data_IF_451778534655
#
_entry.id   IF_451778534655
#
_cell.length_a   1.000
_cell.length_b   1.000
_cell.length_c   1.000
_cell.angle_alpha   90.00
_cell.angle_beta   90.00
_cell.angle_gamma   90.00
#
_symmetry.space_group_name_H-M   'P 1'
#
loop_
_entity.id
_entity.type
_entity.pdbx_description
1 polymer ?
#
# COMPACT_ATOMS: atom_id res chain seq x y z
N UNK A 1 10.30 7.24 -24.01
CA UNK A 1 10.30 8.53 -22.54
C UNK A 1 8.53 9.42 -22.59
N UNK A 2 8.11 10.05 -23.02
CA UNK A 2 6.78 10.26 -22.66
C UNK A 2 5.83 9.12 -21.98
N UNK A 3 5.46 8.04 -22.97
CA UNK A 3 4.86 6.63 -22.69
C UNK A 3 4.77 6.45 -21.58
N UNK A 4 6.50 6.27 -20.80
CA UNK A 4 6.41 6.06 -19.44
C UNK A 4 6.45 6.75 -18.66
N UNK A 5 6.48 8.31 -18.70
CA UNK A 5 5.56 9.13 -17.72
C UNK A 5 4.27 9.18 -17.65
N UNK A 6 3.28 8.92 -18.49
CA UNK A 6 2.20 9.04 -18.45
C UNK A 6 1.56 7.94 -17.84
N UNK A 7 1.95 7.21 -18.27
CA UNK A 7 1.25 5.59 -18.38
C UNK A 7 1.91 5.01 -16.96
N UNK A 8 3.37 5.31 -16.23
CA UNK A 8 3.51 5.00 -14.76
C UNK A 8 4.23 5.70 -14.05
N UNK A 9 5.14 7.07 -14.37
CA UNK A 9 5.23 8.03 -13.29
C UNK A 9 3.73 8.80 -12.93
N UNK A 10 2.87 9.50 -13.79
CA UNK A 10 1.61 9.83 -13.45
C UNK A 10 0.91 9.54 -12.40
N UNK A 11 0.62 8.46 -12.77
CA UNK A 11 -0.32 7.53 -12.01
C UNK A 11 0.27 7.00 -10.75
N UNK A 12 1.52 6.84 -10.32
CA UNK A 12 2.08 6.75 -9.56
C UNK A 12 2.59 7.72 -8.27
N UNK A 13 2.81 9.01 -8.90
CA UNK A 13 2.57 10.20 -8.24
C UNK A 13 1.10 10.15 -7.11
N UNK A 14 0.54 10.49 -8.10
CA UNK A 14 -1.44 10.69 -7.38
C UNK A 14 -1.40 9.63 -6.87
N UNK A 15 -1.26 8.07 -6.62
CA UNK A 15 -1.32 7.40 -5.77
C UNK A 15 -0.34 7.62 -4.16
N UNK A 16 0.67 8.02 -4.47
CA UNK A 16 1.69 8.45 -3.49
C UNK A 16 0.85 9.81 -2.57
N UNK A 17 0.01 10.58 -3.43
CA UNK A 17 -0.55 11.55 -2.47
C UNK A 17 -1.55 11.55 -1.92
N UNK A 18 -2.63 9.95 -2.46
CA UNK A 18 -3.18 9.45 -1.65
C UNK A 18 -2.79 9.09 -0.75
N UNK A 19 -2.29 8.12 -0.57
CA UNK A 19 -1.10 7.51 0.57
C UNK A 19 -0.38 8.48 1.48
N UNK A 20 0.22 9.04 1.31
CA UNK A 20 0.40 10.16 2.24
C UNK A 20 -0.22 11.11 2.91
N UNK A 21 -1.60 11.24 2.49
CA UNK A 21 -2.69 12.24 3.35
C UNK A 21 -3.56 11.02 4.07
N UNK A 22 -3.29 9.68 3.56
CA UNK A 22 -4.16 8.97 4.67
C UNK A 22 -3.85 8.68 6.21
N UNK A 23 -2.05 8.64 6.39
CA UNK A 23 -2.08 8.81 7.80
C UNK A 23 -2.41 9.86 8.60
N UNK A 24 -2.47 10.91 7.84
CA UNK A 24 -3.00 12.37 8.64
C UNK A 24 -4.48 12.00 9.28
N UNK A 25 -5.24 11.68 8.14
CA UNK A 25 -6.78 11.46 8.46
C UNK A 25 -6.82 10.39 9.23
N UNK A 26 -5.86 9.14 9.10
CA UNK A 26 -6.24 8.45 10.26
C UNK A 26 -5.54 8.73 11.87
N UNK A 27 -4.55 9.28 11.94
CA UNK A 27 -4.11 9.99 13.18
C UNK A 27 -5.11 10.94 13.36
N UNK A 28 -6.38 11.79 12.53
CA UNK A 28 -7.29 12.31 13.36
C UNK A 28 -8.18 11.62 13.90
N UNK A 29 -8.42 10.48 13.07
CA UNK A 29 -9.75 9.59 13.42
C UNK A 29 -9.25 9.49 14.88
N UNK A 30 -8.29 8.84 15.48
CA UNK A 30 -7.44 8.29 16.49
C UNK A 30 -7.79 9.65 17.66
N UNK A 31 -7.77 10.54 17.24
CA UNK A 31 -8.34 11.58 18.14
C UNK A 31 -9.82 11.64 19.24
N UNK A 32 -10.50 11.01 17.95
CA UNK A 32 -12.10 10.93 18.04
C UNK A 32 -12.26 9.23 18.39
N UNK A 33 -11.83 8.26 18.31
CA UNK A 33 -11.80 7.61 18.73
C UNK A 33 -11.39 6.77 19.92
N UNK A 34 -10.44 7.79 20.27
CA UNK A 34 -9.94 7.67 22.08
C UNK A 34 -8.78 6.22 22.11
N UNK A 35 -8.14 6.39 20.70
CA UNK A 35 -6.87 5.87 20.37
C UNK A 35 -7.34 3.83 20.06
N UNK A 36 -8.63 3.77 19.89
CA UNK A 36 -8.62 2.35 19.46
C UNK A 36 -8.34 1.92 18.22
N UNK A 37 -7.38 1.52 18.08
CA UNK A 37 -7.02 1.38 16.36
C UNK A 37 -7.61 -0.24 15.82
N UNK A 38 -7.96 -0.88 16.08
CA UNK A 38 -9.24 -2.34 15.82
C UNK A 38 -10.51 -1.76 15.42
N UNK A 39 -11.02 -0.25 16.05
CA UNK A 39 -12.25 0.28 15.49
C UNK A 39 -11.63 1.31 14.25
N UNK A 40 -10.65 1.94 13.82
CA UNK A 40 -10.21 2.32 13.09
C UNK A 40 -9.84 1.73 12.06
N UNK A 41 -8.96 0.63 12.51
CA UNK A 41 -9.13 -0.44 10.52
C UNK A 41 -10.20 -0.87 10.42
N UNK A 42 -10.86 -1.40 11.34
CA UNK A 42 -12.35 -1.98 10.92
C UNK A 42 -12.98 -1.02 9.88
N UNK A 43 -13.45 0.04 10.53
CA UNK A 43 -14.12 1.20 10.08
C UNK A 43 -13.45 1.51 8.47
N UNK A 44 -12.09 1.28 8.56
CA UNK A 44 -11.18 1.81 7.51
C UNK A 44 -11.66 0.53 6.17
N UNK A 45 -11.69 -0.41 6.62
CA UNK A 45 -11.66 -2.07 5.88
C UNK A 45 -13.28 -1.80 5.55
N UNK A 46 -14.15 -1.56 6.16
CA UNK A 46 -15.49 -1.17 6.02
C UNK A 46 -16.11 -0.59 4.57
N UNK A 47 -15.15 0.91 5.10
CA UNK A 47 -15.58 1.60 3.81
C UNK A 47 -14.94 1.69 2.49
N UNK A 48 -13.45 0.86 2.70
CA UNK A 48 -12.72 0.56 1.40
C UNK A 48 -13.45 -0.53 0.84
N UNK A 49 -14.21 -1.70 1.10
CA UNK A 49 -14.92 -2.75 0.64
C UNK A 49 -16.25 -2.06 0.32
N UNK A 50 -16.98 -0.92 0.61
CA UNK A 50 -18.11 -0.10 -0.18
C UNK A 50 -17.64 0.29 -1.27
N UNK A 51 -16.45 0.97 -1.21
CA UNK A 51 -15.63 1.23 -2.55
C UNK A 51 -15.46 0.47 -3.60
N UNK A 52 -14.89 -0.24 -3.10
CA UNK A 52 -14.42 -1.65 -4.17
C UNK A 52 -15.85 -1.96 -4.99
N UNK A 53 -16.97 -2.55 -3.67
CA UNK A 53 -17.89 -2.85 -4.26
C UNK A 53 -18.85 -1.76 -5.79
N UNK A 54 -18.73 -0.33 -5.13
CA UNK A 54 -18.96 0.55 -6.12
C UNK A 54 -18.15 0.35 -7.72
N UNK A 55 -16.78 0.21 -7.22
CA UNK A 55 -16.13 0.11 -8.38
C UNK A 55 -16.68 -1.01 -9.33
N UNK A 56 -16.70 -2.61 -8.41
CA UNK A 56 -17.01 -3.75 -9.24
C UNK A 56 -18.60 -3.55 -9.65
N UNK A 57 -19.52 -2.89 -9.56
CA UNK A 57 -20.79 -2.51 -9.91
C UNK A 57 -19.91 -1.65 -11.49
N UNK A 58 -19.68 -0.37 -11.55
CA UNK A 58 -19.03 0.24 -12.52
C UNK A 58 -18.14 -0.51 -13.82
N UNK A 59 -17.44 -1.81 -13.43
CA UNK A 59 -16.89 -2.09 -14.33
C UNK A 59 -17.57 -3.16 -14.96
N UNK A 60 -18.91 -3.95 -13.83
CA UNK A 60 -19.83 -5.11 -14.76
C UNK A 60 -20.68 -3.97 -15.30
N UNK A 61 -21.37 -2.62 -15.02
CA UNK A 61 -22.04 -1.94 -16.01
C UNK A 61 -21.24 -1.73 -17.51
N UNK A 62 -20.03 -1.41 -17.55
CA UNK A 62 -19.47 -0.89 -18.18
C UNK A 62 -18.27 -2.01 -19.18
N UNK A 63 -18.35 -3.28 -19.24
CA UNK A 63 -17.44 -4.33 -19.54
C UNK A 63 -18.62 -5.45 -19.25
N UNK A 64 -18.97 -6.18 -20.48
CA UNK A 64 -19.88 -7.93 -20.11
C UNK A 64 -18.88 -8.49 -19.78
N UNK A 65 -18.40 -8.34 -18.51
CA UNK A 65 -17.57 -9.38 -17.03
C UNK A 65 -18.06 -10.76 -17.52
N UNK A 66 -19.50 -11.63 -18.31
CA UNK A 66 -19.97 -12.51 -18.42
C UNK A 66 -19.12 -13.71 -18.71
N UNK A 67 -18.00 -13.47 -20.19
CA UNK A 67 -17.21 -13.81 -20.56
C UNK A 67 -15.97 -13.91 -20.17
N UNK A 68 -15.42 -13.34 -19.26
CA UNK A 68 -14.11 -12.87 -18.84
C UNK A 68 -14.08 -14.01 -17.02
N UNK A 69 -15.90 -13.98 -16.78
CA UNK A 69 -15.84 -14.73 -15.41
C UNK A 69 -15.42 -16.58 -15.65
N UNK A 70 -16.02 -17.08 -16.81
CA UNK A 70 -15.73 -18.60 -17.06
C UNK A 70 -14.25 -18.78 -17.30
N UNK A 71 -13.58 -18.21 -17.62
CA UNK A 71 -12.14 -18.28 -17.84
C UNK A 71 -11.31 -18.85 -16.22
N UNK A 72 -10.95 -20.44 -16.21
CA UNK A 72 -9.99 -20.90 -15.15
C UNK A 72 -8.97 -20.18 -14.81
N UNK A 73 -8.10 -19.07 -15.45
CA UNK A 73 -7.65 -18.19 -15.25
C UNK A 73 -8.02 -17.04 -14.50
N UNK A 74 -9.65 -16.67 -13.77
CA UNK A 74 -9.88 -15.93 -13.33
C UNK A 74 -9.80 -16.61 -11.92
N UNK A 75 -10.32 -18.03 -11.24
CA UNK A 75 -10.17 -18.74 -10.05
C UNK A 75 -8.63 -18.83 -9.44
N UNK A 76 -7.75 -18.32 -10.39
CA UNK A 76 -6.36 -18.53 -10.20
C UNK A 76 -6.28 -17.67 -9.51
N UNK A 77 -6.23 -15.80 -10.39
CA UNK A 77 -6.09 -14.88 -9.99
C UNK A 77 -6.69 -14.47 -8.88
N UNK A 78 -8.03 -15.18 -8.40
CA UNK A 78 -8.71 -14.66 -7.60
C UNK A 78 -8.23 -14.69 -6.29
N UNK A 79 -7.40 -16.03 -6.34
CA UNK A 79 -6.97 -16.54 -4.95
C UNK A 79 -5.98 -15.85 -4.72
N UNK A 80 -4.63 -15.16 -5.66
CA UNK A 80 -3.98 -14.06 -5.66
C UNK A 80 -4.31 -12.69 -5.26
N UNK A 81 -5.60 -12.01 -5.12
CA UNK A 81 -6.42 -11.11 -4.59
C UNK A 81 -6.28 -11.36 -3.58
N UNK A 82 -7.18 -12.39 -2.95
CA UNK A 82 -8.12 -12.64 -2.03
C UNK A 82 -6.44 -13.09 -0.67
N UNK A 83 -5.48 -13.51 -0.75
CA UNK A 83 -4.03 -13.85 -0.41
C UNK A 83 -3.26 -12.09 -0.65
N UNK A 84 -3.47 -11.70 -1.18
CA UNK A 84 -3.39 -9.61 -1.22
C UNK A 84 -3.89 -9.09 0.06
N UNK A 85 -5.52 -9.10 -0.42
CA UNK A 85 -6.02 -8.50 0.54
C UNK A 85 -5.89 -9.23 2.03
N UNK A 86 -6.09 -10.32 2.26
CA UNK A 86 -5.50 -10.67 3.37
C UNK A 86 -3.83 -10.47 4.31
N UNK A 87 -3.22 -10.09 3.39
CA UNK A 87 -1.82 -9.67 4.11
C UNK A 87 -1.42 -8.03 3.98
N UNK A 88 -2.37 -7.41 3.08
CA UNK A 88 -2.43 -5.85 3.48
C UNK A 88 -3.21 -6.05 4.32
N UNK A 89 -4.81 -5.82 4.79
CA UNK A 89 -5.79 -5.84 5.41
C UNK A 89 -6.05 -5.46 6.71
N UNK A 90 -5.58 -7.11 6.23
CA UNK A 90 -5.78 -7.87 8.38
C UNK A 90 -4.18 -7.62 8.67
N UNK A 91 -2.99 -8.19 8.15
CA UNK A 91 -2.00 -7.83 8.76
C UNK A 91 -1.08 -6.67 8.34
N UNK A 92 -0.98 -6.27 7.25
CA UNK A 92 -0.68 -4.40 7.02
C UNK A 92 -1.06 -3.73 7.85
N UNK A 93 -2.25 -3.18 7.69
CA UNK A 93 -2.97 -2.41 8.47
C UNK A 93 -3.12 -2.41 9.68
N UNK A 94 -3.38 -3.48 10.64
CA UNK A 94 -3.78 -3.79 11.57
C UNK A 94 -2.24 -3.55 12.41
N UNK A 95 -1.62 -4.08 12.30
CA UNK A 95 -0.42 -3.46 13.18
C UNK A 95 0.82 -1.87 12.43
N UNK A 96 -0.09 -1.46 11.41
CA UNK A 96 0.16 0.07 11.04
C UNK A 96 -0.65 0.54 11.76
N UNK A 97 -1.60 0.44 12.24
CA UNK A 97 -2.76 1.12 13.50
C UNK A 97 -2.03 1.04 14.09
N UNK A 98 -1.87 -0.24 14.91
CA UNK A 98 -0.90 -0.44 16.43
C UNK A 98 -0.34 0.92 16.23
N UNK A 99 0.73 0.58 15.75
CA UNK A 99 1.85 1.35 15.64
C UNK A 99 1.31 2.77 15.52
N UNK A 100 0.56 3.03 14.65
CA UNK A 100 0.32 4.89 14.45
C UNK A 100 -0.53 5.42 15.69
N UNK A 101 -1.75 4.42 16.59
CA UNK A 101 -2.25 4.73 18.27
C UNK A 101 -1.25 5.23 18.93
N UNK A 102 0.14 4.64 19.05
CA UNK A 102 1.00 4.17 20.14
C UNK A 102 2.10 5.51 19.97
N UNK A 103 2.17 5.72 18.67
CA UNK A 103 3.39 6.46 18.05
C UNK A 103 2.88 8.36 18.66
N UNK A 104 4.03 8.91 18.86
CA UNK A 104 3.91 10.56 19.10
C UNK A 104 4.50 10.89 17.43
N UNK A 105 4.93 10.13 16.48
CA UNK A 105 5.22 10.78 15.32
C UNK A 105 4.55 10.03 14.32
N UNK A 106 3.83 10.55 13.47
CA UNK A 106 3.47 9.83 12.69
C UNK A 106 4.15 9.74 11.59
N UNK A 107 5.32 10.86 10.93
CA UNK A 107 5.94 10.82 9.86
C UNK A 107 7.32 9.49 10.19
N UNK A 108 7.28 9.18 11.44
CA UNK A 108 8.22 8.25 11.68
C UNK A 108 7.25 6.75 11.63
N UNK A 109 6.01 6.58 11.55
CA UNK A 109 5.68 5.31 10.99
C UNK A 109 5.59 4.84 10.15
N UNK A 110 4.92 6.05 9.47
CA UNK A 110 4.67 6.40 7.77
C UNK A 110 6.07 6.12 6.78
N UNK A 111 7.07 6.40 7.45
CA UNK A 111 8.14 6.73 7.03
C UNK A 111 9.00 5.02 6.75
N UNK A 112 8.57 4.49 8.14
CA UNK A 112 8.19 2.61 8.45
C UNK A 112 8.40 1.57 7.37
N UNK A 113 6.64 2.01 7.78
CA UNK A 113 5.78 1.05 7.19
C UNK A 113 5.54 1.50 5.18
N UNK A 114 6.30 2.84 4.67
CA UNK A 114 5.97 2.54 3.18
C UNK A 114 7.22 2.82 2.92
N UNK A 115 8.71 2.85 3.27
CA UNK A 115 9.96 2.49 2.75
C UNK A 115 10.48 1.23 2.88
N UNK A 116 10.57 0.63 4.16
CA UNK A 116 10.66 -0.68 4.50
C UNK A 116 9.83 -1.94 2.98
N UNK A 117 9.02 -1.85 2.62
CA UNK A 117 8.03 -2.32 2.05
C UNK A 117 8.73 -2.53 0.86
N UNK A 118 9.25 -1.25 0.48
CA UNK A 118 10.35 -0.93 -1.17
C UNK A 118 11.19 -2.00 -1.25
N UNK A 119 12.01 -2.08 -0.67
CA UNK A 119 13.11 -3.32 -0.09
C UNK A 119 12.45 -4.75 -0.22
N UNK A 120 11.19 -5.23 0.27
CA UNK A 120 11.14 -6.15 0.69
C UNK A 120 10.47 -6.64 -0.63
N UNK A 121 9.67 -5.85 -1.23
CA UNK A 121 9.04 -6.12 -2.82
C UNK A 121 10.44 -6.17 -3.75
N UNK A 122 11.39 -4.90 -3.67
CA UNK A 122 12.68 -5.14 -4.69
C UNK A 122 13.65 -6.48 -4.73
N UNK A 123 13.55 -7.23 -3.44
CA UNK A 123 14.17 -8.54 -3.27
C UNK A 123 13.60 -9.41 -3.93
N UNK A 124 12.16 -9.72 -3.54
CA UNK A 124 11.13 -10.70 -4.11
C UNK A 124 10.93 -10.44 -5.12
N UNK A 125 10.60 -9.26 -5.82
CA UNK A 125 10.71 -8.69 -7.39
C UNK A 125 11.74 -9.99 -8.16
N UNK A 126 13.10 -9.90 -7.56
CA UNK A 126 14.14 -10.10 -7.96
C UNK A 126 14.11 -11.99 -7.79
N UNK A 127 14.10 -12.43 -7.28
CA UNK A 127 13.83 -13.64 -6.60
C UNK A 127 12.61 -14.12 -7.31
N UNK A 128 11.38 -13.58 -7.23
CA UNK A 128 10.07 -14.46 -7.80
C UNK A 128 9.79 -14.06 -9.19
N UNK A 129 9.64 -13.18 -9.89
CA UNK A 129 9.65 -12.42 -11.01
C UNK A 129 10.84 -12.27 -11.78
N UNK A 130 11.69 -12.54 -11.14
CA UNK A 130 13.36 -12.58 -12.63
C UNK A 130 12.89 -11.30 -12.78
N UNK A 131 12.96 -10.17 -12.08
CA UNK A 131 13.18 -8.70 -12.64
C UNK A 131 14.96 -8.22 -12.11
N UNK A 132 15.69 -7.58 -13.06
CA UNK A 132 16.72 -7.21 -13.34
C UNK A 132 17.13 -5.88 -12.41
N UNK A 133 18.09 -6.15 -11.49
CA UNK A 133 18.58 -4.74 -10.68
C UNK A 133 19.71 -4.40 -11.64
N UNK A 134 19.59 -3.47 -11.84
CA UNK A 134 20.95 -2.46 -12.06
C UNK A 134 22.28 -2.17 -10.81
N UNK A 135 23.11 -1.04 -10.96
CA UNK A 135 24.16 -1.04 -9.91
C UNK A 135 23.34 0.52 -9.63
N UNK A 136 22.48 1.28 -10.27
CA UNK A 136 22.05 2.23 -10.06
C UNK A 136 20.83 2.19 -9.17
N UNK A 137 20.15 0.89 -9.50
CA UNK A 137 19.02 0.75 -8.43
C UNK A 137 19.36 0.26 -7.06
N UNK A 138 20.78 -0.37 -7.05
CA UNK A 138 21.27 -0.86 -5.34
C UNK A 138 21.91 0.37 -4.77
N UNK A 139 22.67 1.45 -5.94
CA UNK A 139 23.17 2.62 -5.10
C UNK A 139 22.11 3.56 -4.57
N UNK A 140 21.16 3.76 -5.33
CA UNK A 140 19.53 4.45 -5.42
C UNK A 140 19.29 3.58 -3.90
N UNK A 141 18.50 2.08 -3.27
CA UNK A 141 18.34 1.42 -2.29
C UNK A 141 19.46 1.82 -1.14
N UNK A 142 20.65 1.65 -1.26
CA UNK A 142 21.46 2.30 -0.16
C UNK A 142 21.64 3.52 0.07
N UNK A 143 21.18 4.53 -0.92
CA UNK A 143 21.31 5.71 0.04
C UNK A 143 19.44 6.27 0.32
N UNK A 144 19.04 5.43 0.01
CA UNK A 144 17.54 5.02 0.97
C UNK A 144 17.49 4.90 2.14
N UNK A 145 18.06 3.82 2.31
CA UNK A 145 18.72 3.23 3.54
C UNK A 145 18.86 4.42 4.57
N UNK A 146 20.29 5.02 4.03
CA UNK A 146 20.83 5.81 5.33
C UNK A 146 20.07 6.98 5.34
N UNK A 147 19.16 7.56 4.71
CA UNK A 147 18.35 8.44 4.85
C UNK A 147 17.27 8.45 5.40
N UNK A 148 16.45 6.94 5.74
CA UNK A 148 16.10 6.66 6.94
C UNK A 148 16.50 6.28 7.93
N UNK A 149 17.80 6.04 8.26
CA UNK A 149 18.81 5.96 9.33
C UNK A 149 18.95 7.27 9.78
N UNK A 150 19.25 8.21 9.05
CA UNK A 150 19.37 9.54 9.20
C UNK A 150 18.11 10.29 9.91
N UNK A 151 16.93 9.92 9.52
CA UNK A 151 15.69 10.67 10.14
C UNK A 151 15.35 9.76 11.26
N UNK A 152 15.79 8.75 11.50
CA UNK A 152 15.32 7.65 12.89
C UNK A 152 16.21 8.62 13.91
N UNK A 153 17.39 8.43 13.57
CA UNK A 153 18.01 9.35 14.59
C UNK A 153 17.81 10.75 15.02
N UNK A 154 17.85 11.35 13.97
CA UNK A 154 17.44 12.83 14.24
C UNK A 154 15.83 13.00 14.62
N UNK A 155 15.18 12.09 14.89
CA UNK A 155 13.77 12.24 14.70
C UNK A 155 13.45 11.64 17.10
N UNK A 156 14.69 11.39 17.43
CA UNK A 156 14.92 10.87 18.82
C UNK A 156 14.97 12.38 19.92
#
# INVERSE_FOLDING_TARGET
MSEIITSVVIPSLIASLGWGLSPIFDKYAFRYFNKEYLLVNSLKILFGGIIGILFLMFIYYKKNLNDDLNNKNYHKGSIFVLLSAITSFAIGYLFYYKALSNSKSTTLVALITYVIPIFIIALLSYLILDEKFNIGMIIGFLISIFGICIFIYCSR
#
